data_IF_052927316807
#
_entry.id   IF_052927316807
#
_cell.length_a   1.000
_cell.length_b   1.000
_cell.length_c   1.000
_cell.angle_alpha   90.00
_cell.angle_beta   90.00
_cell.angle_gamma   90.00
#
_symmetry.space_group_name_H-M   'P 1'
#
loop_
_entity.id
_entity.type
_entity.pdbx_description
1 polymer ?
#
# COMPACT_ATOMS: atom_id res chain seq x y z
N UNK A 1 -80.02 -42.25 -29.24
CA UNK A 1 -78.47 -42.01 -28.81
C UNK A 1 -77.53 -40.30 -29.01
N UNK A 2 -77.54 -39.78 -28.31
CA UNK A 2 -76.65 -38.62 -28.77
C UNK A 2 -75.61 -38.10 -29.04
N UNK A 3 -74.60 -37.58 -29.87
CA UNK A 3 -73.63 -37.62 -29.93
C UNK A 3 -72.75 -36.80 -28.57
N UNK A 4 -71.68 -36.76 -28.37
CA UNK A 4 -70.97 -35.64 -27.39
C UNK A 4 -69.89 -34.74 -28.27
N UNK A 5 -70.20 -33.80 -28.54
CA UNK A 5 -69.22 -33.12 -29.31
C UNK A 5 -68.14 -32.56 -28.03
N UNK A 6 -66.80 -32.87 -28.22
CA UNK A 6 -65.25 -32.63 -27.35
C UNK A 6 -65.11 -31.36 -27.73
N UNK A 7 -65.22 -30.34 -26.96
CA UNK A 7 -64.83 -29.08 -27.47
C UNK A 7 -63.09 -29.14 -26.74
N UNK A 8 -62.34 -29.22 -27.93
CA UNK A 8 -61.07 -28.66 -27.17
C UNK A 8 -60.62 -27.20 -26.87
N UNK A 9 -60.16 -26.82 -25.44
CA UNK A 9 -59.47 -25.64 -25.29
C UNK A 9 -58.61 -25.25 -25.94
N UNK A 10 -58.06 -24.03 -26.41
CA UNK A 10 -56.62 -23.90 -26.70
C UNK A 10 -56.01 -22.94 -25.69
N UNK A 11 -55.20 -23.33 -24.80
CA UNK A 11 -54.31 -22.91 -24.44
C UNK A 11 -52.99 -21.77 -24.98
N UNK A 12 -53.24 -20.61 -24.90
CA UNK A 12 -52.26 -19.81 -25.27
C UNK A 12 -51.55 -19.58 -24.97
N UNK A 13 -50.11 -19.96 -24.44
CA UNK A 13 -48.82 -19.98 -23.78
C UNK A 13 -48.32 -18.45 -24.24
N UNK A 14 -48.40 -17.43 -23.58
CA UNK A 14 -47.66 -16.00 -23.46
C UNK A 14 -46.51 -16.39 -23.35
N UNK A 15 -45.74 -15.98 -24.23
CA UNK A 15 -44.18 -16.32 -24.29
C UNK A 15 -43.66 -14.99 -23.92
N UNK A 16 -43.64 -14.44 -22.15
CA UNK A 16 -43.05 -13.07 -22.19
C UNK A 16 -41.75 -13.41 -22.57
N UNK A 17 -41.78 -12.86 -24.13
CA UNK A 17 -40.13 -12.18 -24.18
C UNK A 17 -39.08 -11.24 -23.49
N UNK A 18 -38.43 -12.06 -22.44
CA UNK A 18 -37.88 -11.10 -21.95
C UNK A 18 -36.49 -10.00 -22.66
N UNK A 19 -37.10 -8.76 -22.84
CA UNK A 19 -35.93 -8.31 -23.80
C UNK A 19 -34.32 -8.19 -22.74
N UNK A 20 -33.71 -8.54 -23.49
CA UNK A 20 -31.73 -8.84 -22.74
C UNK A 20 -32.26 -7.03 -22.60
N UNK A 21 -31.64 -6.82 -21.46
CA UNK A 21 -31.28 -4.98 -20.64
C UNK A 21 -30.31 -5.18 -21.93
N UNK A 22 -29.96 -4.41 -22.84
CA UNK A 22 -28.34 -3.73 -23.64
C UNK A 22 -27.43 -3.15 -23.08
N UNK A 23 -26.85 -4.19 -22.71
CA UNK A 23 -25.62 -3.55 -21.06
C UNK A 23 -25.04 -2.17 -21.80
N UNK A 24 -24.96 -1.42 -21.26
CA UNK A 24 -24.73 0.26 -21.15
C UNK A 24 -23.24 0.00 -21.98
N UNK A 25 -23.38 0.78 -23.26
CA UNK A 25 -22.10 0.75 -24.16
C UNK A 25 -21.13 1.51 -23.40
N UNK A 26 -19.55 1.58 -23.57
CA UNK A 26 -18.75 2.07 -23.02
C UNK A 26 -18.88 3.81 -23.18
N UNK A 27 -19.14 4.19 -24.41
CA UNK A 27 -18.76 5.39 -24.85
C UNK A 27 -20.63 6.04 -24.56
N UNK A 28 -21.17 5.73 -24.09
CA UNK A 28 -22.62 6.12 -23.04
C UNK A 28 -21.75 6.56 -21.67
N UNK A 29 -21.17 6.15 -20.91
CA UNK A 29 -20.29 6.16 -19.18
C UNK A 29 -20.46 7.54 -19.29
N UNK A 30 -19.41 8.23 -20.10
CA UNK A 30 -19.36 9.72 -20.11
C UNK A 30 -20.47 10.59 -20.24
N UNK A 31 -21.55 10.13 -21.23
CA UNK A 31 -22.41 11.12 -21.28
C UNK A 31 -23.24 10.80 -20.21
N UNK A 32 -24.13 9.64 -19.86
CA UNK A 32 -24.56 9.39 -18.41
C UNK A 32 -24.13 10.02 -17.10
N UNK A 33 -22.92 10.30 -17.09
CA UNK A 33 -21.99 10.11 -15.82
C UNK A 33 -21.30 11.79 -15.41
N UNK A 34 -21.56 12.79 -16.67
CA UNK A 34 -20.83 13.87 -16.27
C UNK A 34 -21.14 14.35 -15.69
N UNK A 35 -22.41 15.07 -15.07
CA UNK A 35 -22.55 15.87 -14.29
C UNK A 35 -22.70 15.33 -12.79
N UNK A 36 -23.15 14.55 -12.48
CA UNK A 36 -22.28 13.30 -11.28
C UNK A 36 -20.94 13.59 -10.81
N UNK A 37 -19.94 13.30 -12.09
CA UNK A 37 -18.77 13.64 -11.64
C UNK A 37 -18.22 14.62 -11.66
N UNK A 38 -18.78 15.67 -12.65
CA UNK A 38 -18.52 17.13 -12.36
C UNK A 38 -18.75 17.96 -10.84
N UNK A 39 -19.97 17.58 -10.38
CA UNK A 39 -20.58 17.43 -9.16
C UNK A 39 -19.77 16.73 -7.60
N UNK A 40 -19.27 15.99 -8.08
CA UNK A 40 -17.93 15.34 -7.37
C UNK A 40 -17.00 15.68 -6.67
N UNK A 41 -16.46 15.96 -8.20
CA UNK A 41 -14.89 16.90 -8.18
C UNK A 41 -15.37 18.32 -7.45
N UNK A 42 -16.34 19.06 -8.13
CA UNK A 42 -16.37 20.61 -7.55
C UNK A 42 -16.55 20.54 -5.92
N UNK A 43 -16.95 19.55 -5.49
CA UNK A 43 -17.25 19.49 -3.63
C UNK A 43 -16.14 19.13 -3.47
N UNK A 44 -15.16 17.93 -3.88
CA UNK A 44 -14.43 17.76 -3.09
C UNK A 44 -13.04 18.88 -3.40
N UNK A 45 -13.13 19.79 -4.35
CA UNK A 45 -12.36 21.02 -4.61
C UNK A 45 -12.63 21.72 -3.43
N UNK A 46 -14.22 22.17 -3.49
CA UNK A 46 -14.13 22.93 -2.45
C UNK A 46 -13.98 22.71 -1.01
N UNK A 47 -13.77 21.73 -0.49
CA UNK A 47 -13.27 21.20 0.80
C UNK A 47 -11.91 21.35 0.68
N UNK A 48 -10.98 22.06 1.26
CA UNK A 48 -10.04 22.92 0.86
C UNK A 48 -8.90 21.82 1.69
N UNK A 49 -8.98 20.96 3.10
CA UNK A 49 -8.19 20.66 4.15
C UNK A 49 -9.06 19.39 4.47
N UNK A 50 -9.97 19.01 4.56
CA UNK A 50 -10.53 18.14 5.32
C UNK A 50 -9.99 16.44 5.24
N UNK A 51 -9.40 16.18 4.20
CA UNK A 51 -9.26 14.68 4.12
C UNK A 51 -7.48 14.69 4.83
N UNK A 52 -6.98 16.09 4.33
CA UNK A 52 -5.45 16.31 5.06
C UNK A 52 -5.75 16.50 6.55
N UNK A 53 -6.72 17.14 7.13
CA UNK A 53 -6.51 17.12 8.42
C UNK A 53 -6.98 15.66 8.78
N UNK A 54 -7.42 15.41 8.68
CA UNK A 54 -7.39 13.68 9.19
C UNK A 54 -6.67 12.75 8.88
N UNK A 55 -5.83 12.90 7.92
CA UNK A 55 -4.42 12.79 7.83
C UNK A 55 -3.86 12.69 8.85
N UNK A 56 -3.41 14.31 8.92
CA UNK A 56 -2.95 15.23 10.25
C UNK A 56 -3.23 14.32 11.43
N UNK A 57 -4.55 14.15 11.46
CA UNK A 57 -5.41 13.73 13.07
C UNK A 57 -4.83 12.00 13.49
N UNK A 58 -4.84 11.44 12.33
CA UNK A 58 -4.38 9.80 12.38
C UNK A 58 -2.83 10.10 12.54
N UNK A 59 -2.05 10.82 12.18
CA UNK A 59 -0.62 10.77 12.01
C UNK A 59 -0.42 11.30 13.23
N UNK A 60 -0.47 12.47 14.18
CA UNK A 60 -0.17 13.52 15.06
C UNK A 60 -0.48 12.36 16.51
N UNK A 61 -1.72 11.68 16.52
CA UNK A 61 -1.92 11.39 17.24
C UNK A 61 -1.57 9.83 17.90
N UNK A 62 -1.41 8.85 16.76
CA UNK A 62 -0.97 7.54 16.98
C UNK A 62 0.61 7.19 16.36
N UNK A 63 1.48 8.61 15.98
CA UNK A 63 2.42 8.44 15.27
C UNK A 63 2.58 6.84 14.21
N UNK A 64 4.02 6.53 14.49
CA UNK A 64 3.98 5.07 14.08
C UNK A 64 3.08 3.89 14.21
N UNK A 65 2.72 3.24 13.13
CA UNK A 65 1.67 2.32 13.55
C UNK A 65 2.24 0.74 13.06
N UNK A 66 3.13 0.01 13.11
CA UNK A 66 4.07 -0.96 13.23
C UNK A 66 2.93 -2.16 13.33
N UNK A 67 2.81 -3.03 12.98
CA UNK A 67 1.83 -4.31 13.14
C UNK A 67 2.69 -4.76 14.59
N UNK A 68 1.80 -5.18 15.30
CA UNK A 68 1.85 -5.82 16.73
C UNK A 68 2.10 -4.35 17.89
N UNK A 69 2.39 -3.23 17.22
CA UNK A 69 2.52 -1.86 18.05
C UNK A 69 0.83 -1.92 18.83
N UNK A 70 0.72 -1.24 20.19
CA UNK A 70 -0.75 -0.69 20.24
C UNK A 70 -0.60 0.81 20.04
N UNK A 71 0.01 1.57 19.18
CA UNK A 71 -0.47 2.70 18.26
C UNK A 71 -1.17 2.20 17.34
N UNK A 72 -0.95 1.00 16.78
CA UNK A 72 -1.54 0.43 15.39
C UNK A 72 -3.08 0.05 16.37
N UNK A 73 -3.40 -0.40 16.89
CA UNK A 73 -4.80 -0.85 17.71
C UNK A 73 -5.08 0.23 18.14
N UNK A 74 -4.56 1.27 18.75
CA UNK A 74 -5.57 2.31 19.10
C UNK A 74 -5.96 3.16 17.61
N UNK A 75 -4.87 3.61 16.94
CA UNK A 75 -5.87 3.75 15.64
C UNK A 75 -6.74 3.34 15.16
N UNK A 76 -6.53 1.91 15.10
CA UNK A 76 -8.06 0.91 14.13
C UNK A 76 -9.10 0.83 15.22
N UNK A 77 -8.64 1.30 16.39
CA UNK A 77 -10.40 1.45 17.01
C UNK A 77 -10.52 3.17 16.85
N UNK A 78 -10.18 3.87 16.46
CA UNK A 78 -9.70 5.28 15.76
C UNK A 78 -10.68 5.26 15.06
N UNK A 79 -10.15 4.88 14.05
CA UNK A 79 -10.91 4.60 12.56
C UNK A 79 -11.97 3.87 12.68
N UNK A 80 -12.05 3.07 13.28
CA UNK A 80 -13.70 2.32 13.44
C UNK A 80 -14.59 3.39 14.00
N UNK A 81 -14.29 3.90 15.27
CA UNK A 81 -15.15 4.46 15.69
C UNK A 81 -15.62 6.36 14.85
N UNK A 82 -14.58 6.81 14.01
CA UNK A 82 -14.57 7.95 13.63
C UNK A 82 -15.53 7.51 12.23
N UNK A 83 -15.43 6.23 11.47
CA UNK A 83 -16.24 5.99 10.43
C UNK A 83 -17.57 6.05 10.82
N UNK A 84 -17.90 5.20 12.16
CA UNK A 84 -19.05 4.93 12.64
C UNK A 84 -20.12 6.75 13.44
N UNK A 85 -19.37 7.25 13.46
CA UNK A 85 -19.73 8.65 13.78
C UNK A 85 -19.97 9.59 12.28
N UNK A 86 -19.05 9.57 11.29
CA UNK A 86 -19.61 9.82 9.94
C UNK A 86 -20.85 9.13 9.49
N UNK A 87 -21.26 7.91 10.10
CA UNK A 87 -22.38 7.36 9.41
C UNK A 87 -22.16 6.47 8.40
N UNK A 88 -21.13 5.56 8.18
CA UNK A 88 -20.73 4.86 7.42
C UNK A 88 -21.82 3.67 7.73
N UNK A 89 -21.93 2.33 7.18
CA UNK A 89 -22.71 1.22 7.24
C UNK A 89 -21.43 0.44 7.60
N UNK A 90 -21.74 -1.13 8.43
CA UNK A 90 -21.47 -2.00 8.61
C UNK A 90 -19.93 -2.17 9.18
N UNK A 91 -19.79 -1.00 9.68
CA UNK A 91 -18.39 -0.99 10.67
C UNK A 91 -18.25 -1.54 11.48
N UNK A 92 -16.80 -2.79 11.00
CA UNK A 92 -16.49 -3.56 11.71
C UNK A 92 -15.18 -3.81 11.95
N UNK A 93 -14.19 -4.17 12.88
CA UNK A 93 -13.07 -4.94 12.77
C UNK A 93 -13.29 -6.32 12.22
N UNK A 94 -11.93 -6.97 11.53
CA UNK A 94 -11.66 -8.10 11.36
C UNK A 94 -10.32 -8.43 12.04
N UNK A 95 -10.36 -9.80 12.77
CA UNK A 95 -9.30 -10.40 12.85
C UNK A 95 -7.96 -10.58 12.37
N UNK A 96 -6.89 -10.25 12.60
CA UNK A 96 -5.59 -10.78 11.77
C UNK A 96 -4.54 -11.37 12.81
N UNK A 97 -4.01 -12.61 12.87
CA UNK A 97 -2.80 -12.47 13.31
C UNK A 97 -1.26 -12.00 12.96
N UNK A 98 -0.99 -10.68 13.40
CA UNK A 98 0.37 -10.66 12.44
C UNK A 98 1.61 -10.43 13.36
N UNK A 99 3.35 -10.80 12.66
CA UNK A 99 4.45 -11.00 13.02
C UNK A 99 4.51 -9.84 13.78
N UNK A 100 4.93 -9.90 14.94
CA UNK A 100 5.30 -8.60 15.69
C UNK A 100 7.25 -8.36 15.97
N UNK A 101 7.18 -7.71 15.95
CA UNK A 101 8.82 -6.85 14.94
C UNK A 101 9.26 -6.25 15.99
N UNK A 102 10.18 -5.97 16.96
CA UNK A 102 10.69 -4.74 17.80
C UNK A 102 11.68 -4.25 17.49
N UNK A 103 12.34 -3.20 17.00
CA UNK A 103 13.61 -2.66 17.36
C UNK A 103 14.50 -2.38 17.73
N UNK A 104 13.83 -1.86 19.08
CA UNK A 104 14.55 -1.56 20.02
C UNK A 104 15.64 -0.65 20.16
N UNK A 105 16.53 0.03 21.20
CA UNK A 105 18.06 0.77 21.04
C UNK A 105 18.64 0.29 19.38
N UNK A 106 19.44 1.26 18.64
CA UNK A 106 20.25 1.19 17.64
C UNK A 106 21.02 2.45 17.52
N UNK A 107 22.70 1.61 16.83
CA UNK A 107 23.13 2.61 16.91
C UNK A 107 24.60 2.14 15.65
N UNK A 108 24.85 3.05 14.57
CA UNK A 108 26.41 2.58 13.74
C UNK A 108 27.16 3.61 14.25
N UNK A 109 28.29 3.21 14.50
CA UNK A 109 29.27 4.70 14.73
C UNK A 109 30.49 4.10 14.04
N UNK A 110 31.32 5.25 13.36
CA UNK A 110 32.30 4.65 12.32
C UNK A 110 33.31 5.04 13.30
N UNK A 111 34.34 4.19 13.35
CA UNK A 111 35.45 4.23 14.50
C UNK A 111 37.05 4.09 13.95
N UNK A 112 36.83 4.28 13.03
CA UNK A 112 38.13 3.98 11.87
C UNK A 112 37.73 4.71 10.37
N UNK A 113 38.39 5.59 9.65
CA UNK A 113 39.65 6.26 10.83
C UNK A 113 39.63 7.27 10.99
N UNK A 114 38.49 7.99 11.35
CA UNK A 114 37.88 8.67 12.85
C UNK A 114 36.54 8.36 13.52
N UNK A 115 36.31 8.98 14.36
CA UNK A 115 35.28 8.61 15.31
C UNK A 115 33.94 9.20 14.61
N UNK A 116 32.85 8.72 14.45
CA UNK A 116 31.71 9.62 13.87
C UNK A 116 30.27 8.58 14.31
N UNK A 117 29.17 9.34 14.83
CA UNK A 117 27.83 8.37 14.19
C UNK A 117 27.83 8.41 12.69
N UNK A 118 27.18 7.72 12.91
CA UNK A 118 26.26 7.49 11.44
C UNK A 118 25.07 7.25 11.30
N UNK A 119 24.03 7.93 10.94
CA UNK A 119 22.21 7.72 11.03
C UNK A 119 22.24 6.28 10.00
N UNK A 120 21.20 5.58 11.04
CA UNK A 120 21.07 3.93 10.68
C UNK A 120 19.75 3.81 10.83
N UNK A 121 18.85 3.33 10.40
CA UNK A 121 17.63 2.13 10.38
C UNK A 121 18.07 0.86 10.54
N UNK A 122 17.66 -0.29 11.33
CA UNK A 122 17.91 -1.70 11.51
C UNK A 122 16.39 -1.90 10.60
N UNK A 123 16.57 -2.62 9.59
CA UNK A 123 16.04 -3.57 8.67
C UNK A 123 14.63 -4.37 9.52
N UNK A 124 13.23 -4.01 8.92
CA UNK A 124 12.36 -5.11 9.49
C UNK A 124 12.19 -6.74 9.23
N UNK A 125 12.28 -7.45 11.06
CA UNK A 125 12.78 -8.63 10.74
C UNK A 125 14.05 -9.14 11.09
N UNK A 126 15.26 -7.91 11.29
CA UNK A 126 16.33 -8.36 11.19
C UNK A 126 16.56 -8.82 12.74
N UNK A 127 17.64 -9.55 12.96
CA UNK A 127 17.88 -9.69 14.64
C UNK A 127 18.86 -8.64 14.73
N UNK A 128 18.61 -8.75 16.16
CA UNK A 128 20.00 -7.73 16.84
C UNK A 128 21.33 -8.47 17.03
N UNK A 129 22.06 -7.48 17.31
CA UNK A 129 23.56 -7.98 17.62
C UNK A 129 24.00 -8.86 18.75
N UNK A 130 25.00 -9.64 19.88
CA UNK A 130 25.34 -9.39 20.84
C UNK A 130 25.37 -8.55 21.17
N UNK A 131 25.21 -8.61 22.68
CA UNK A 131 25.62 -7.52 23.94
C UNK A 131 26.98 -6.89 23.25
N UNK A 132 27.09 -5.35 23.61
CA UNK A 132 28.39 -4.80 22.84
C UNK A 132 28.05 -4.59 21.67
N UNK A 133 27.63 -5.11 20.79
CA UNK A 133 27.51 -5.05 19.17
C UNK A 133 28.55 -5.67 18.81
N UNK A 134 28.45 -5.43 17.31
CA UNK A 134 30.05 -5.82 16.30
C UNK A 134 30.56 -4.95 15.90
N UNK A 135 32.16 -5.09 15.94
CA UNK A 135 33.01 -3.83 15.31
C UNK A 135 33.96 -4.91 14.27
N UNK A 136 33.51 -4.77 13.08
CA UNK A 136 34.38 -4.78 11.81
C UNK A 136 35.09 -4.30 11.10
N UNK A 137 35.65 -4.41 10.04
CA UNK A 137 36.05 -4.00 8.78
C UNK A 137 34.72 -3.84 7.93
N UNK A 138 34.81 -3.12 6.95
CA UNK A 138 33.67 -2.98 6.33
C UNK A 138 34.23 -3.11 4.78
N UNK A 139 33.20 -4.21 4.18
CA UNK A 139 33.49 -4.53 2.78
C UNK A 139 32.32 -3.70 1.90
N UNK A 140 32.85 -2.74 0.66
CA UNK A 140 31.92 -2.46 0.31
C UNK A 140 31.40 -3.18 -1.41
N UNK A 141 30.84 -3.46 -1.95
CA UNK A 141 30.03 -3.87 -3.16
C UNK A 141 29.24 -3.43 -3.56
N UNK A 142 29.01 -3.08 -5.07
CA UNK A 142 28.11 -2.43 -5.51
C UNK A 142 26.83 -3.84 -6.28
N UNK A 143 26.93 -4.67 -5.96
CA UNK A 143 26.11 -5.78 -6.36
C UNK A 143 26.14 -7.06 -5.56
N UNK A 144 25.18 -8.17 -5.46
CA UNK A 144 25.05 -9.30 -5.43
C UNK A 144 26.53 -10.28 -5.79
N UNK A 145 26.05 -10.34 -7.48
CA UNK A 145 27.61 -10.55 -8.21
C UNK A 145 28.80 -10.37 -7.48
N UNK A 146 29.33 -9.13 -7.25
CA UNK A 146 30.71 -8.34 -6.79
C UNK A 146 31.06 -9.55 -5.62
N UNK A 147 29.78 -9.58 -4.62
CA UNK A 147 29.96 -10.04 -3.28
C UNK A 147 30.58 -11.43 -3.46
N UNK A 148 29.90 -12.35 -4.53
CA UNK A 148 30.05 -13.41 -4.59
C UNK A 148 31.53 -13.74 -4.83
N UNK A 149 31.98 -12.92 -6.31
CA UNK A 149 33.48 -13.19 -6.58
C UNK A 149 34.24 -12.77 -6.07
N UNK A 150 33.97 -11.97 -4.63
CA UNK A 150 35.23 -11.69 -3.26
C UNK A 150 34.38 -12.11 -2.39
N UNK A 151 33.96 -13.02 -2.12
CA UNK A 151 33.67 -13.46 -0.78
C UNK A 151 34.60 -14.21 0.08
N UNK A 152 35.63 -14.46 -0.30
CA UNK A 152 36.81 -14.86 0.61
C UNK A 152 37.21 -13.58 1.47
N UNK A 153 36.86 -12.31 0.97
CA UNK A 153 37.03 -11.17 1.40
C UNK A 153 36.06 -10.75 2.76
N UNK A 154 34.85 -11.28 2.35
CA UNK A 154 33.90 -10.89 3.49
C UNK A 154 33.41 -11.27 4.60
N UNK A 155 34.80 -12.33 4.62
CA UNK A 155 34.44 -13.20 6.68
C UNK A 155 35.52 -12.43 7.29
N UNK A 156 34.27 -12.56 8.27
CA UNK A 156 34.00 -11.84 9.79
C UNK A 156 34.22 -10.23 9.40
N UNK A 157 34.15 -9.45 7.68
CA UNK A 157 33.34 -8.00 7.84
C UNK A 157 32.07 -8.04 7.89
N UNK A 158 31.53 -6.64 8.17
CA UNK A 158 30.35 -6.18 7.62
C UNK A 158 30.51 -5.30 6.15
N UNK A 159 29.27 -6.36 5.52
CA UNK A 159 28.99 -6.10 3.91
C UNK A 159 28.04 -4.74 3.98
N UNK A 160 29.02 -3.82 3.33
CA UNK A 160 27.74 -2.46 2.94
C UNK A 160 27.59 -2.79 1.17
N UNK A 161 26.82 -2.76 0.77
CA UNK A 161 25.84 -2.65 -0.18
C UNK A 161 26.20 -1.10 -0.76
N UNK A 162 26.54 -0.80 -2.05
CA UNK A 162 26.44 0.88 -1.58
C UNK A 162 26.10 1.01 -3.83
N UNK A 163 25.10 0.01 -3.80
CA UNK A 163 24.32 0.37 -5.35
C UNK A 163 23.68 2.27 -5.70
N UNK A 164 24.12 2.54 -6.88
CA UNK A 164 23.49 3.85 -7.14
C UNK A 164 21.62 3.42 -7.33
N UNK A 165 21.03 4.64 -7.00
CA UNK A 165 19.44 4.17 -7.01
C UNK A 165 19.47 4.12 -8.60
N UNK A 166 18.54 3.21 -9.04
CA UNK A 166 18.00 2.91 -10.28
C UNK A 166 16.37 2.77 -10.31
N UNK A 167 16.12 1.92 -9.42
CA UNK A 167 14.92 2.08 -8.78
C UNK A 167 14.15 1.77 -7.99
N UNK A 168 13.24 1.30 -6.87
CA UNK A 168 12.72 0.74 -5.62
C UNK A 168 12.63 -0.45 -6.24
N UNK A 169 12.51 -1.32 -7.22
CA UNK A 169 12.76 -2.82 -7.07
C UNK A 169 14.40 -3.47 -7.10
N UNK A 170 15.21 -3.20 -8.22
CA UNK A 170 16.55 -2.82 -8.02
C UNK A 170 17.07 -2.89 -6.56
N UNK A 171 16.94 -1.36 -5.90
CA UNK A 171 17.51 -0.92 -4.67
C UNK A 171 16.60 -1.89 -3.50
N UNK A 172 15.48 -2.03 -3.34
CA UNK A 172 14.88 -2.73 -2.20
C UNK A 172 15.17 -4.52 -2.36
N UNK A 173 15.82 -4.83 -3.14
CA UNK A 173 16.44 -6.20 -3.29
C UNK A 173 17.84 -6.60 -2.51
N UNK A 174 18.51 -5.75 -2.16
CA UNK A 174 19.80 -5.65 -1.28
C UNK A 174 19.17 -5.13 0.11
N UNK A 175 18.08 -4.91 0.37
CA UNK A 175 17.61 -4.57 1.66
C UNK A 175 16.88 -5.79 1.84
N UNK A 176 16.04 -6.36 1.28
CA UNK A 176 15.45 -7.77 1.50
C UNK A 176 16.54 -9.18 1.20
N UNK A 177 17.55 -9.14 0.76
CA UNK A 177 18.20 -10.23 0.44
C UNK A 177 19.73 -10.14 1.08
N UNK A 178 20.42 -9.07 1.17
CA UNK A 178 21.20 -8.11 1.52
C UNK A 178 22.26 -9.38 2.73
N UNK A 179 21.27 -9.51 3.82
CA UNK A 179 21.87 -10.31 4.62
C UNK A 179 21.73 -11.80 4.34
N UNK A 180 21.18 -12.63 3.56
CA UNK A 180 21.58 -13.49 3.05
C UNK A 180 22.29 -13.99 2.09
N UNK A 181 22.99 -13.24 1.13
CA UNK A 181 23.76 -13.34 0.62
C UNK A 181 25.30 -12.82 1.51
N UNK A 182 25.47 -11.86 1.85
CA UNK A 182 26.71 -11.75 3.07
C UNK A 182 26.77 -12.86 4.59
N UNK A 183 25.89 -13.34 4.36
CA UNK A 183 26.14 -14.44 5.69
C UNK A 183 26.31 -15.88 4.72
N UNK A 184 25.97 -15.47 3.43
CA UNK A 184 26.77 -17.05 2.25
C UNK A 184 28.03 -16.65 2.05
N UNK A 185 28.85 -15.42 2.29
CA UNK A 185 29.73 -15.28 2.00
C UNK A 185 30.69 -15.21 3.62
N UNK A 186 30.40 -15.32 4.50
CA UNK A 186 30.73 -15.50 5.99
C UNK A 186 30.49 -13.80 6.48
N UNK A 187 29.66 -13.01 6.07
CA UNK A 187 29.95 -11.97 7.06
C UNK A 187 29.03 -11.99 8.16
N UNK A 188 29.62 -11.12 9.28
CA UNK A 188 29.03 -11.23 10.68
C UNK A 188 27.44 -9.52 10.55
N UNK A 189 27.88 -9.13 9.76
CA UNK A 189 26.42 -7.88 9.64
C UNK A 189 26.81 -7.88 8.30
N UNK A 190 25.54 -6.81 7.90
CA UNK A 190 25.43 -6.88 6.58
C UNK A 190 24.90 -5.01 6.50
N UNK A 191 25.47 -4.12 5.44
CA UNK A 191 24.25 -3.08 5.63
C UNK A 191 23.65 -2.38 4.10
N UNK A 192 22.88 -1.68 4.04
CA UNK A 192 22.36 -1.69 2.53
C UNK A 192 22.43 -0.15 2.47
N UNK A 193 22.58 0.55 1.30
CA UNK A 193 22.46 1.94 1.28
C UNK A 193 20.98 2.26 1.08
N UNK A 194 20.68 2.82 1.48
CA UNK A 194 18.82 3.56 1.86
C UNK A 194 18.25 3.63 0.25
N UNK A 195 17.07 2.91 0.12
CA UNK A 195 16.55 2.60 -1.55
C UNK A 195 15.97 3.64 -1.47
N UNK A 196 16.35 5.06 -1.96
CA UNK A 196 15.78 6.67 -1.68
C UNK A 196 16.34 6.80 -3.55
N UNK A 197 15.45 7.61 -4.09
CA UNK A 197 15.90 8.65 -5.11
C UNK A 197 16.56 9.81 -5.16
N UNK A 198 16.49 10.23 -3.58
CA UNK A 198 16.91 11.21 -3.00
C UNK A 198 17.23 11.23 -2.08
N UNK A 199 18.24 12.04 -1.06
CA UNK A 199 18.75 12.10 0.04
C UNK A 199 18.92 12.97 0.76
N UNK A 200 18.28 13.21 2.01
CA UNK A 200 19.12 14.37 2.97
C UNK A 200 20.07 13.64 4.58
N UNK A 201 20.39 12.86 4.35
CA UNK A 201 20.97 11.81 5.17
C UNK A 201 19.91 11.15 6.02
N UNK A 202 18.81 10.51 5.82
CA UNK A 202 17.72 10.21 5.70
C UNK A 202 17.89 8.53 5.67
N UNK A 203 17.83 7.88 6.57
CA UNK A 203 18.06 6.00 6.10
C UNK A 203 16.44 5.98 6.06
N UNK A 204 16.39 4.94 5.48
CA UNK A 204 15.17 4.14 5.07
C UNK A 204 15.08 2.60 5.28
N UNK A 205 13.78 2.86 6.05
CA UNK A 205 13.94 0.96 6.88
C UNK A 205 13.25 0.21 5.71
N UNK A 206 12.26 -0.77 6.19
CA UNK A 206 11.70 -1.64 5.62
C UNK A 206 11.69 -2.93 5.83
N UNK A 207 11.20 -4.09 4.86
CA UNK A 207 11.23 -5.60 5.38
C UNK A 207 12.11 -6.21 4.99
N UNK A 208 13.43 -6.91 5.30
CA UNK A 208 14.02 -8.00 4.95
C UNK A 208 13.67 -9.41 5.00
N UNK A 209 13.94 -10.20 4.43
CA UNK A 209 14.35 -12.09 4.39
C UNK A 209 15.78 -12.53 5.09
N UNK A 210 15.32 -13.43 5.68
CA UNK A 210 16.26 -14.48 6.11
C UNK A 210 15.57 -16.30 5.56
N UNK A 211 17.29 -16.69 5.05
CA UNK A 211 17.23 -18.19 4.60
C UNK A 211 17.76 -18.92 5.78
N UNK A 212 16.45 -20.15 5.95
CA UNK A 212 16.87 -21.00 6.98
C UNK A 212 18.40 -21.99 6.29
N UNK A 213 18.95 -21.48 5.39
CA UNK A 213 20.14 -22.61 4.88
C UNK A 213 21.41 -21.59 5.71
N UNK A 214 21.47 -20.46 5.69
CA UNK A 214 22.33 -19.98 6.34
C UNK A 214 22.18 -19.65 7.86
N UNK A 215 23.51 -18.93 8.08
CA UNK A 215 23.38 -18.17 9.34
C UNK A 215 22.56 -16.74 10.01
N UNK A 216 21.36 -16.34 10.37
CA UNK A 216 21.10 -14.99 10.45
C UNK A 216 22.22 -13.95 11.15
N UNK A 217 22.09 -12.99 10.16
CA UNK A 217 23.16 -12.04 10.67
C UNK A 217 22.38 -10.31 11.08
N UNK A 218 22.56 -9.22 11.45
CA UNK A 218 22.14 -8.48 11.44
C UNK A 218 22.09 -7.58 10.02
N UNK A 219 20.86 -6.87 9.71
CA UNK A 219 21.03 -6.28 8.78
C UNK A 219 20.06 -4.90 9.07
N UNK A 220 20.94 -3.84 8.58
CA UNK A 220 20.40 -2.12 8.55
C UNK A 220 20.28 -1.68 7.57
N UNK A 221 19.61 -0.07 6.95
CA UNK A 221 20.03 0.81 6.13
C UNK A 221 21.30 1.81 6.95
N UNK A 222 21.68 2.45 6.19
CA UNK A 222 22.71 3.54 6.26
C UNK A 222 21.87 5.00 5.17
N UNK A 223 22.72 5.66 5.55
CA UNK A 223 21.93 7.20 4.62
C UNK A 223 22.58 6.83 3.09
N UNK A 224 22.43 7.42 1.98
CA UNK A 224 22.69 7.54 0.66
C UNK A 224 24.25 8.17 1.00
N UNK A 225 24.74 8.85 1.77
CA UNK A 225 26.08 9.83 1.65
C UNK A 225 26.94 8.83 2.74
N UNK A 226 26.60 8.27 3.85
CA UNK A 226 27.59 7.47 4.43
C UNK A 226 28.05 6.75 3.75
N UNK A 227 26.91 5.93 2.90
CA UNK A 227 27.78 4.85 1.95
C UNK A 227 28.83 5.10 0.89
N UNK A 228 28.11 6.02 0.70
CA UNK A 228 29.00 6.88 -0.75
C UNK A 228 30.39 7.17 0.08
N UNK A 229 30.47 7.97 1.39
CA UNK A 229 32.09 8.69 2.17
C UNK A 229 32.59 7.08 2.68
N UNK A 230 31.67 6.18 3.05
CA UNK A 230 32.73 5.07 3.36
C UNK A 230 33.29 4.36 1.97
N UNK A 231 32.84 3.87 1.02
CA UNK A 231 33.28 3.52 -0.20
C UNK A 231 34.41 4.75 -0.46
N UNK A 232 34.50 5.88 -0.65
CA UNK A 232 35.54 6.53 -1.03
C UNK A 232 36.40 6.79 -0.02
N UNK A 233 36.68 6.48 1.11
CA UNK A 233 37.84 6.23 2.35
C UNK A 233 38.10 4.98 1.66
N UNK A 234 37.50 3.74 1.44
CA UNK A 234 37.69 2.43 1.00
C UNK A 234 38.73 2.91 -0.54
N UNK A 235 38.45 3.32 -1.40
CA UNK A 235 39.02 3.22 -2.29
C UNK A 235 40.48 4.62 -2.60
N UNK A 236 41.07 5.15 -1.13
CA UNK A 236 41.77 6.20 -0.81
C UNK A 236 42.70 4.90 -0.32
N UNK A 237 42.68 3.72 0.03
CA UNK A 237 43.10 2.53 0.56
C UNK A 237 43.41 3.10 2.41
N UNK A 238 41.91 3.58 3.02
CA UNK A 238 42.08 3.71 4.36
C UNK A 238 40.54 2.14 4.73
N UNK A 239 41.20 1.83 6.13
CA UNK A 239 40.86 1.07 6.53
C UNK A 239 39.58 1.73 7.65
N UNK A 240 38.13 1.18 6.71
CA UNK A 240 36.94 1.87 7.60
C UNK A 240 36.59 0.75 8.44
N UNK A 241 36.60 0.81 9.61
CA UNK A 241 35.79 0.17 10.92
C UNK A 241 34.45 0.62 11.41
N UNK A 242 33.32 -0.02 11.37
CA UNK A 242 32.06 0.26 11.87
C UNK A 242 31.64 -0.16 13.40
N UNK A 243 31.28 -0.11 14.36
CA UNK A 243 30.39 -0.63 15.75
C UNK A 243 28.61 -0.37 15.14
N UNK A 244 28.51 -1.49 15.17
CA UNK A 244 26.96 -1.64 14.79
C UNK A 244 26.22 -2.57 16.56
N UNK A 245 25.29 -1.84 16.89
CA UNK A 245 24.73 -2.16 18.47
C UNK A 245 22.73 -2.40 17.56
N UNK A 246 22.27 -3.38 17.86
CA UNK A 246 20.55 -3.41 17.19
C UNK A 246 20.21 -4.09 18.62
N UNK A 247 18.94 -3.99 19.56
CA UNK A 247 18.67 -4.61 20.13
C UNK A 247 17.02 -5.63 19.45
N UNK A 248 16.94 -5.09 18.24
CA UNK A 248 15.67 -6.05 17.45
C UNK A 248 15.54 -7.41 17.79
N UNK A 249 14.25 -7.66 17.38
CA UNK A 249 13.90 -8.84 18.16
C UNK A 249 12.59 -9.25 17.46
N UNK A 250 12.07 -10.34 17.06
CA UNK A 250 10.79 -10.85 17.31
C UNK A 250 10.38 -11.47 18.60
N UNK A 251 9.02 -10.94 18.94
CA UNK A 251 8.24 -11.34 19.80
C UNK A 251 6.85 -12.16 19.16
N UNK A 252 6.01 -13.18 19.88
CA UNK A 252 4.80 -14.15 19.55
C UNK A 252 4.28 -13.17 19.26
N UNK A 253 3.71 -13.64 17.80
CA UNK A 253 2.48 -12.96 16.87
C UNK A 253 1.62 -12.28 17.46
N UNK A 254 0.84 -10.89 17.34
CA UNK A 254 0.17 -10.32 18.07
C UNK A 254 -1.29 -10.00 17.19
N UNK A 255 -2.35 -9.89 17.87
CA UNK A 255 -3.54 -10.08 17.21
C UNK A 255 -3.78 -8.62 16.70
N UNK A 256 -4.36 -8.03 15.39
CA UNK A 256 -4.61 -7.22 14.67
C UNK A 256 -5.72 -7.10 14.21
N UNK A 257 -6.18 -6.11 13.67
CA UNK A 257 -7.33 -6.29 12.50
C UNK A 257 -7.63 -5.30 11.34
N UNK A 258 -7.82 -5.50 10.63
CA UNK A 258 -8.46 -5.24 9.42
C UNK A 258 -9.98 -4.00 9.57
N UNK A 259 -9.67 -2.92 9.63
CA UNK A 259 -11.03 -2.22 9.77
C UNK A 259 -11.52 -1.69 8.58
N UNK A 260 -12.40 -1.74 8.33
CA UNK A 260 -13.69 -1.68 7.11
C UNK A 260 -15.20 -0.76 7.69
N UNK A 261 -15.79 -0.04 6.39
CA UNK A 261 -17.19 0.71 6.55
C UNK A 261 -17.89 0.30 5.27
N UNK A 262 -18.70 0.58 5.02
CA UNK A 262 -19.56 0.72 3.59
C UNK A 262 -20.81 1.94 3.30
N UNK A 263 -20.69 2.19 2.12
CA UNK A 263 -22.07 3.31 1.69
C UNK A 263 -22.63 2.23 0.91
N UNK A 264 -23.57 1.00 1.66
CA UNK A 264 -24.07 0.06 1.25
C UNK A 264 -24.88 1.04 0.01
N UNK A 265 -25.01 -0.20 -1.07
CA UNK A 265 -25.73 -0.25 -2.69
C UNK A 265 -27.29 -0.05 -2.21
N UNK A 266 -27.92 1.09 -3.52
CA UNK A 266 -29.37 0.73 -3.20
C UNK A 266 -30.44 -0.53 -4.16
N UNK A 267 -29.49 -1.16 -4.91
CA UNK A 267 -29.87 -2.23 -5.77
C UNK A 267 -29.50 -3.25 -5.49
N UNK A 268 -28.38 -3.57 -5.47
CA UNK A 268 -27.55 -5.04 -5.17
C UNK A 268 -26.44 -4.98 -4.05
N UNK A 269 -26.94 -4.23 -2.73
CA UNK A 269 -26.49 -4.38 -1.81
C UNK A 269 -25.13 -5.43 -1.72
N UNK A 270 -25.25 -6.49 -2.19
CA UNK A 270 -24.27 -7.86 -1.81
C UNK A 270 -23.11 -8.01 -3.00
N UNK A 271 -23.14 -7.23 -3.71
CA UNK A 271 -21.90 -6.81 -4.82
C UNK A 271 -20.99 -5.54 -4.26
N UNK A 272 -19.87 -6.09 -4.51
CA UNK A 272 -19.12 -5.13 -3.90
C UNK A 272 -17.93 -4.45 -4.82
N UNK A 273 -17.82 -3.04 -4.72
CA UNK A 273 -16.54 -2.14 -4.94
C UNK A 273 -15.91 -2.21 -3.62
N UNK A 274 -14.55 -2.69 -3.71
CA UNK A 274 -13.92 -2.60 -2.43
C UNK A 274 -12.42 -1.65 -3.01
N UNK A 275 -12.07 -0.65 -1.88
CA UNK A 275 -11.27 0.42 -1.98
C UNK A 275 -10.32 0.22 -0.62
N UNK A 276 -9.32 0.88 -0.47
CA UNK A 276 -8.53 1.40 0.48
C UNK A 276 -6.83 1.29 0.65
N UNK A 277 -6.50 1.78 1.71
CA UNK A 277 -4.97 1.69 2.00
C UNK A 277 -4.53 0.60 2.71
N UNK A 278 -3.42 0.30 3.28
CA UNK A 278 -2.69 -0.29 4.94
C UNK A 278 -2.78 0.88 6.06
N UNK A 279 -3.38 0.20 7.24
CA UNK A 279 -3.29 1.36 8.25
C UNK A 279 -1.89 1.25 8.69
N UNK A 280 -1.34 0.01 9.07
CA UNK A 280 -0.09 0.22 9.57
C UNK A 280 1.36 1.11 8.76
N UNK A 281 2.32 1.09 9.02
CA UNK A 281 3.07 1.84 8.36
C UNK A 281 4.24 0.90 9.75
N UNK A 282 5.88 1.28 9.13
CA UNK A 282 7.23 1.75 9.43
C UNK A 282 7.05 2.30 11.10
N UNK A 283 8.05 2.03 12.09
CA UNK A 283 8.23 2.49 13.36
C UNK A 283 9.27 3.45 13.17
N UNK A 284 8.82 4.21 11.98
CA UNK A 284 9.57 5.45 11.88
C UNK A 284 8.93 6.36 11.13
N UNK A 285 8.79 8.03 11.63
CA UNK A 285 7.91 8.41 10.88
C UNK A 285 6.58 8.39 11.21
N UNK A 286 5.41 8.77 11.04
CA UNK A 286 3.86 9.15 10.99
C UNK A 286 3.28 8.25 10.09
N UNK A 287 3.48 7.47 9.09
CA UNK A 287 2.71 6.58 7.78
C UNK A 287 1.87 7.69 7.65
N UNK A 288 2.18 8.63 7.28
CA UNK A 288 1.63 10.47 6.54
C UNK A 288 1.15 10.09 5.05
N UNK A 289 1.67 9.59 4.36
CA UNK A 289 1.68 9.21 3.28
C UNK A 289 1.34 7.63 2.62
N UNK A 290 2.64 6.68 3.74
CA UNK A 290 2.64 5.11 3.78
C UNK A 290 2.05 4.66 4.79
N UNK A 291 1.14 4.54 4.73
CA UNK A 291 -0.23 4.60 4.01
C UNK A 291 -1.55 5.00 4.83
N UNK A 292 -1.33 6.12 5.83
CA UNK A 292 -2.29 6.66 6.64
C UNK A 292 -3.20 7.19 5.48
N UNK A 293 -2.47 8.08 4.49
CA UNK A 293 -2.80 9.10 3.54
C UNK A 293 -4.19 7.86 2.57
N UNK A 294 -3.69 7.10 2.21
CA UNK A 294 -4.54 6.04 1.17
C UNK A 294 -6.09 5.37 2.32
N UNK A 295 -6.05 5.38 3.24
CA UNK A 295 -6.84 5.13 3.77
C UNK A 295 -7.75 6.13 4.07
N UNK A 296 -7.08 6.88 4.31
CA UNK A 296 -8.36 8.07 4.44
C UNK A 296 -8.94 8.88 3.40
N UNK A 297 -7.47 8.59 1.86
CA UNK A 297 -8.64 9.28 0.71
C UNK A 297 -9.79 8.20 0.33
N UNK A 298 -9.38 6.99 0.47
CA UNK A 298 -10.39 6.11 0.24
C UNK A 298 -11.94 6.28 1.38
N UNK A 299 -11.45 6.63 2.48
CA UNK A 299 -12.53 6.74 3.56
C UNK A 299 -13.53 8.30 3.58
N UNK A 300 -12.70 9.37 2.98
CA UNK A 300 -13.58 10.95 2.56
C UNK A 300 -13.85 10.49 1.37
N UNK A 301 -13.87 9.55 0.31
CA UNK A 301 -14.26 9.66 -1.04
C UNK A 301 -15.71 8.97 -1.00
N UNK A 302 -15.87 7.57 0.26
CA UNK A 302 -17.10 7.53 0.84
C UNK A 302 -18.33 8.76 1.24
N UNK A 303 -17.41 9.40 2.34
CA UNK A 303 -18.20 10.37 3.20
C UNK A 303 -18.60 11.35 2.25
N UNK A 304 -17.63 11.76 0.97
CA UNK A 304 -18.12 12.89 0.21
C UNK A 304 -19.05 12.52 -0.80
N UNK A 305 -19.06 11.07 -1.21
CA UNK A 305 -20.78 10.57 -1.40
C UNK A 305 -21.80 10.69 -0.65
N UNK A 306 -21.62 9.93 0.15
CA UNK A 306 -23.00 10.17 1.77
C UNK A 306 -23.10 11.57 1.59
N UNK A 307 -22.60 12.81 1.74
CA UNK A 307 -23.12 14.23 2.25
C UNK A 307 -23.56 14.28 0.49
N UNK A 308 -22.94 13.81 -0.54
CA UNK A 308 -23.70 14.42 -1.69
C UNK A 308 -25.13 13.67 -1.98
N UNK A 309 -25.37 12.81 -1.17
CA UNK A 309 -26.62 11.86 -1.28
C UNK A 309 -26.59 10.99 -2.32
N UNK A 310 -25.35 11.30 -2.82
CA UNK A 310 -25.07 9.81 -3.80
C UNK A 310 -24.91 8.46 -3.44
N UNK A 311 -26.00 7.30 -3.60
CA UNK A 311 -25.85 5.80 -3.13
C UNK A 311 -25.99 4.99 -4.60
N UNK A 312 -24.53 4.73 -5.00
CA UNK A 312 -24.94 3.75 -6.19
C UNK A 312 -25.41 2.31 -6.32
N UNK A 313 -25.67 1.66 -7.00
CA UNK A 313 -26.07 0.21 -7.11
C UNK A 313 -25.97 -0.65 -5.94
N UNK A 314 -24.38 -0.95 -6.31
CA UNK A 314 -23.43 -1.70 -5.30
C UNK A 314 -22.97 -1.00 -4.26
N UNK A 315 -22.62 -2.09 -3.38
CA UNK A 315 -22.05 -1.38 -2.05
C UNK A 315 -20.53 -1.14 -2.35
N UNK A 316 -20.31 0.08 -2.00
CA UNK A 316 -18.51 0.85 -2.12
C UNK A 316 -18.15 0.05 -0.36
N UNK A 317 -17.35 -0.67 -0.22
CA UNK A 317 -16.61 -0.76 0.90
C UNK A 317 -15.32 -0.44 1.07
N UNK A 318 -15.01 0.48 2.03
CA UNK A 318 -13.60 0.86 2.26
C UNK A 318 -13.17 0.14 3.45
N UNK A 319 -11.80 -0.04 3.26
CA UNK A 319 -10.61 -1.48 4.17
C UNK A 319 -9.52 -0.28 4.54
N UNK A 320 -8.81 -0.36 5.49
CA UNK A 320 -7.78 0.09 6.56
C UNK A 320 -7.38 -1.70 6.11
N UNK A 321 -6.33 -2.33 5.68
CA UNK A 321 -5.55 -3.21 5.66
C UNK A 321 -4.50 -3.25 6.72
N UNK A 322 -4.45 -4.57 7.85
CA UNK A 322 -3.20 -4.11 8.48
C UNK A 322 -2.35 -5.34 8.51
N UNK A 323 -0.86 -5.04 8.70
CA UNK A 323 0.35 -6.06 7.79
C UNK A 323 0.75 -5.96 6.78
N UNK A 324 0.70 -4.57 5.90
CA UNK A 324 1.20 -4.59 4.51
C UNK A 324 2.77 -4.83 4.74
N UNK A 325 3.52 -3.84 5.78
CA UNK A 325 4.63 -3.33 5.85
C UNK A 325 5.32 -4.73 6.01
N UNK A 326 5.30 -5.65 7.09
CA UNK A 326 5.91 -6.74 6.92
C UNK A 326 5.12 -7.94 7.08
N UNK A 327 4.53 -8.22 5.94
CA UNK A 327 3.67 -9.54 6.04
C UNK A 327 2.59 -10.08 5.31
N UNK A 328 1.40 -8.90 4.77
CA UNK A 328 0.33 -8.89 3.64
C UNK A 328 -0.61 -9.92 4.10
N UNK A 329 -0.59 -10.13 5.68
CA UNK A 329 -1.75 -10.81 6.26
C UNK A 329 -2.78 -10.28 6.45
N UNK A 330 -3.02 -9.21 6.45
CA UNK A 330 -4.44 -8.32 6.10
C UNK A 330 -5.15 -8.73 5.12
N UNK A 331 -4.66 -8.19 3.91
CA UNK A 331 -5.23 -8.70 2.27
C UNK A 331 -5.37 -10.18 1.99
N UNK A 332 -4.35 -10.94 2.91
CA UNK A 332 -4.63 -12.28 2.37
C UNK A 332 -6.15 -12.95 3.52
N UNK A 333 -6.45 -12.45 5.16
CA UNK A 333 -7.38 -12.60 5.59
C UNK A 333 -8.78 -11.81 5.22
N UNK A 334 -8.44 -10.65 4.38
CA UNK A 334 -9.40 -10.47 3.60
C UNK A 334 -10.18 -11.08 2.04
N UNK A 335 -9.31 -11.86 2.03
CA UNK A 335 -9.37 -12.76 1.20
C UNK A 335 -10.45 -13.86 1.31
N UNK A 336 -10.06 -14.61 2.31
CA UNK A 336 -10.23 -15.57 3.09
C UNK A 336 -11.59 -15.59 3.80
N UNK A 337 -11.70 -14.25 4.04
CA UNK A 337 -13.06 -14.30 4.21
C UNK A 337 -14.54 -14.10 3.59
N UNK A 338 -13.78 -12.95 2.60
CA UNK A 338 -14.36 -12.52 1.43
C UNK A 338 -14.37 -12.88 0.04
N UNK A 339 -14.14 -14.14 -0.22
CA UNK A 339 -13.61 -14.21 -1.59
C UNK A 339 -15.12 -15.07 -2.03
N UNK A 340 -16.03 -14.99 -1.59
CA UNK A 340 -17.53 -15.28 -1.71
C UNK A 340 -18.37 -14.55 -1.87
N UNK A 341 -17.91 -13.44 -1.54
CA UNK A 341 -18.70 -12.31 -2.50
C UNK A 341 -18.12 -11.58 -3.59
N UNK A 342 -19.19 -11.16 -4.34
CA UNK A 342 -19.04 -10.52 -5.40
C UNK A 342 -18.72 -9.19 -5.80
N UNK A 343 -16.96 -9.75 -5.70
CA UNK A 343 -16.33 -8.09 -6.05
C UNK A 343 -16.62 -7.63 -7.07
N UNK A 344 -16.55 -6.66 -7.61
CA UNK A 344 -16.66 -6.19 -9.33
C UNK A 344 -15.47 -5.39 -9.23
N UNK A 345 -14.72 -4.63 -8.17
CA UNK A 345 -13.60 -4.01 -8.87
C UNK A 345 -12.58 -3.80 -7.36
N UNK A 346 -11.53 -4.08 -7.23
CA UNK A 346 -10.64 -3.25 -5.94
C UNK A 346 -9.63 -2.53 -6.33
N UNK A 347 -10.11 -1.79 -5.17
CA UNK A 347 -8.55 -0.35 -5.90
C UNK A 347 -7.88 -0.03 -4.49
N UNK A 348 -6.53 0.02 -4.81
CA UNK A 348 -5.20 0.39 -3.37
C UNK A 348 -4.76 1.30 -3.73
N UNK A 349 -4.65 2.18 -2.94
CA UNK A 349 -4.00 3.82 -2.74
C UNK A 349 -3.00 3.40 -1.81
N UNK A 350 -1.76 3.19 -2.32
CA UNK A 350 -0.14 3.39 -1.54
C UNK A 350 1.06 3.36 -2.65
N UNK A 351 0.53 4.50 -3.11
CA UNK A 351 1.82 5.14 -3.67
C UNK A 351 2.21 6.98 -3.11
N UNK A 352 1.31 7.07 -2.11
CA UNK A 352 0.94 8.20 -1.32
C UNK A 352 0.05 8.82 -2.50
N UNK A 353 -0.46 9.88 -1.20
CA UNK A 353 -1.63 10.85 -1.80
C UNK A 353 -1.10 12.14 -2.49
N UNK A 354 -0.14 12.26 -3.48
CA UNK A 354 0.49 13.48 -4.60
C UNK A 354 -0.58 13.92 -5.10
N UNK A 355 -0.48 14.43 -6.68
CA UNK A 355 -1.30 14.56 -7.30
C UNK A 355 -2.18 13.59 -8.06
N UNK A 356 -2.55 13.75 -8.15
CA UNK A 356 -2.99 12.26 -8.88
C UNK A 356 -2.75 12.53 -10.21
N UNK A 357 -2.75 11.19 -11.43
CA UNK A 357 -2.06 10.99 -13.09
C UNK A 357 -3.36 10.13 -13.05
N UNK A 358 -3.96 9.05 -12.29
CA UNK A 358 -5.73 8.39 -13.02
C UNK A 358 -5.55 7.01 -12.16
N UNK A 359 -5.60 5.89 -13.15
CA UNK A 359 -5.58 4.77 -12.16
C UNK A 359 -4.27 3.29 -12.98
N UNK A 360 -3.65 2.77 -12.83
CA UNK A 360 -3.21 1.56 -12.79
C UNK A 360 -4.76 0.12 -13.49
N UNK A 361 -4.84 -0.44 -14.20
CA UNK A 361 -6.19 -1.07 -13.92
C UNK A 361 -5.52 -2.94 -14.67
N UNK A 362 -5.86 -3.30 -14.29
CA UNK A 362 -5.59 -5.00 -14.47
C UNK A 362 -7.23 -5.81 -14.31
N UNK A 363 -7.67 -6.50 -15.21
CA UNK A 363 -8.95 -7.17 -16.17
C UNK A 363 -9.25 -7.29 -17.20
N UNK A 364 -10.57 -7.60 -17.76
CA UNK A 364 -10.55 -8.30 -18.97
C UNK A 364 -10.74 -6.69 -20.28
N UNK A 365 -10.43 -7.00 -21.12
CA UNK A 365 -10.76 -5.67 -22.12
C UNK A 365 -11.91 -5.20 -22.16
N UNK A 366 -13.20 -5.87 -21.79
CA UNK A 366 -14.52 -5.01 -21.54
C UNK A 366 -14.25 -4.48 -20.29
N UNK A 367 -14.15 -4.97 -19.31
CA UNK A 367 -13.74 -3.55 -18.26
C UNK A 367 -13.10 -2.59 -18.35
N UNK A 368 -12.08 -2.72 -18.94
CA UNK A 368 -10.73 -1.76 -19.46
C UNK A 368 -11.41 -0.53 -20.30
N UNK A 369 -12.03 -1.15 -20.89
CA UNK A 369 -12.54 0.36 -22.08
C UNK A 369 -13.81 0.73 -21.09
N UNK A 370 -14.65 0.41 -19.81
CA UNK A 370 -15.47 1.12 -19.19
C UNK A 370 -14.83 1.56 -18.36
N UNK A 371 -13.66 1.00 -17.45
CA UNK A 371 -12.83 1.99 -16.88
C UNK A 371 -12.23 3.15 -17.46
N UNK A 372 -11.79 3.24 -18.56
CA UNK A 372 -11.05 4.04 -19.47
C UNK A 372 -12.37 5.30 -19.44
N UNK A 373 -13.49 4.71 -20.08
CA UNK A 373 -14.68 6.06 -20.32
C UNK A 373 -14.97 6.40 -18.97
N UNK A 374 -14.74 5.90 -17.57
CA UNK A 374 -14.72 6.37 -16.13
C UNK A 374 -13.67 7.43 -16.10
N UNK A 375 -12.56 7.24 -16.29
CA UNK A 375 -11.15 7.87 -16.57
C UNK A 375 -11.00 9.14 -17.32
N UNK A 376 -11.86 9.09 -18.11
CA UNK A 376 -11.87 10.58 -19.41
C UNK A 376 -13.07 11.47 -18.41
N UNK A 377 -13.18 11.01 -17.32
CA UNK A 377 -14.54 11.61 -16.36
C UNK A 377 -13.46 12.66 -15.53
N UNK A 378 -12.62 12.45 -14.77
CA UNK A 378 -11.24 12.87 -14.43
C UNK A 378 -10.19 13.97 -14.82
N UNK A 379 -10.23 13.76 -16.49
CA UNK A 379 -9.68 14.77 -17.13
C UNK A 379 -9.24 16.04 -16.47
N UNK A 380 -10.54 16.74 -16.13
CA UNK A 380 -10.13 18.34 -15.23
C UNK A 380 -9.68 18.12 -14.07
N UNK A 381 -9.39 17.15 -13.58
CA UNK A 381 -8.42 17.51 -12.47
C UNK A 381 -6.73 16.35 -12.67
N UNK A 382 -6.89 16.08 -13.80
CA UNK A 382 -5.64 15.19 -14.04
C UNK A 382 -5.44 14.21 -14.14
N UNK A 383 -6.15 13.69 -13.69
CA UNK A 383 -6.61 11.91 -13.04
C UNK A 383 -6.67 11.28 -14.14
N UNK A 384 -6.90 11.42 -15.56
CA UNK A 384 -7.76 11.24 -16.70
C UNK A 384 -6.86 9.74 -17.19
N UNK A 385 -5.97 9.40 -16.93
CA UNK A 385 -4.89 8.07 -17.62
C UNK A 385 -5.25 6.84 -16.93
N UNK A 386 -5.22 5.77 -17.69
CA UNK A 386 -5.86 4.47 -16.97
C UNK A 386 -4.53 3.53 -17.72
N UNK A 387 -3.77 3.06 -16.93
CA UNK A 387 -2.01 2.51 -17.18
C UNK A 387 -2.72 1.07 -17.57
N UNK A 388 -1.47 0.66 -18.44
CA UNK A 388 -1.35 -0.53 -18.88
C UNK A 388 -1.88 -1.78 -17.82
N UNK A 389 -1.28 -1.87 -16.61
CA UNK A 389 -1.55 -3.28 -15.07
C UNK A 389 -1.84 -2.16 -14.12
N UNK A 390 -2.57 -2.60 -13.20
CA UNK A 390 -2.56 -2.11 -11.66
C UNK A 390 -2.92 -3.45 -10.51
N UNK A 391 -3.08 -2.73 -9.59
CA UNK A 391 -3.20 -3.16 -8.54
C UNK A 391 -2.51 -2.41 -7.16
N UNK A 392 -2.25 -3.81 -6.20
CA UNK A 392 -1.63 -3.57 -4.86
C UNK A 392 -1.76 -4.60 -3.87
N UNK A 393 -0.45 -4.97 -3.14
CA UNK A 393 -0.02 -5.69 -2.31
C UNK A 393 -1.31 -6.43 -1.69
N UNK A 394 -2.42 -5.80 -0.91
CA UNK A 394 -3.24 -5.45 0.19
C UNK A 394 -4.68 -6.25 -1.03
N UNK A 395 -4.95 -5.90 -2.21
CA UNK A 395 -5.53 -6.24 -2.98
C UNK A 395 -5.14 -7.52 -3.77
N UNK A 396 -4.20 -7.70 -4.08
CA UNK A 396 -3.28 -8.68 -4.94
C UNK A 396 -4.12 -10.22 -4.14
N UNK A 397 -4.21 -10.49 -3.12
CA UNK A 397 -4.73 -11.61 -2.44
C UNK A 397 -6.46 -11.72 -3.20
N UNK A 398 -7.11 -10.82 -3.05
CA UNK A 398 -8.50 -11.25 -3.87
C UNK A 398 -8.35 -10.90 -4.89
N UNK A 399 -7.61 -10.26 -5.88
CA UNK A 399 -7.18 -10.04 -7.46
C UNK A 399 -6.40 -11.96 -7.89
N UNK A 400 -6.33 -12.39 -6.90
CA UNK A 400 -5.80 -14.13 -7.33
C UNK A 400 -7.11 -14.64 -7.41
N UNK A 401 -7.99 -14.51 -7.11
CA UNK A 401 -9.43 -14.80 -7.03
C UNK A 401 -10.39 -14.54 -8.82
N UNK A 402 -9.79 -13.74 -9.20
CA UNK A 402 -10.19 -13.56 -10.48
C UNK A 402 -11.11 -12.27 -10.64
N UNK A 403 -11.02 -11.56 -9.67
CA UNK A 403 -11.17 -10.01 -9.55
C UNK A 403 -10.11 -9.24 -10.03
N UNK A 404 -11.18 -7.93 -10.78
CA UNK A 404 -10.43 -7.14 -11.40
C UNK A 404 -9.98 -6.04 -10.58
N UNK A 405 -8.32 -4.95 -10.48
CA UNK A 405 -7.43 -4.54 -9.63
C UNK A 405 -7.11 -3.24 -10.12
N UNK A 406 -6.88 -2.10 -9.28
CA UNK A 406 -6.68 -0.83 -9.90
C UNK A 406 -6.03 -0.58 -8.67
N UNK A 407 -4.73 0.16 -9.01
CA UNK A 407 -3.82 0.72 -8.10
C UNK A 407 -4.18 2.72 -8.34
N UNK A 408 -4.31 3.12 -7.52
CA UNK A 408 -4.19 4.66 -7.75
C UNK A 408 -2.88 4.91 -8.29
N UNK A 409 -3.18 5.80 -9.32
CA UNK A 409 -1.41 6.36 -9.94
C UNK A 409 -1.12 7.88 -9.58
N UNK A 410 -0.15 8.26 -8.87
CA UNK A 410 -0.17 9.62 -8.34
C UNK A 410 1.32 10.26 -8.85
N UNK A 411 1.60 11.39 -8.51
CA UNK A 411 3.24 12.22 -8.97
C UNK A 411 4.36 11.42 -8.10
N UNK A 412 4.78 10.48 -8.17
CA UNK A 412 5.48 9.51 -7.60
C UNK A 412 7.08 9.68 -7.11
N UNK A 413 7.12 11.37 -7.77
CA UNK A 413 8.45 12.14 -7.76
C UNK A 413 8.99 12.18 -6.62
N UNK A 414 8.48 12.97 -5.64
CA UNK A 414 8.58 12.86 -4.07
C UNK A 414 8.18 11.41 -3.11
N UNK A 415 7.76 10.56 -3.40
CA UNK A 415 7.63 9.52 -2.88
C UNK A 415 8.77 8.59 -2.60
N UNK A 416 9.67 8.18 -2.94
CA UNK A 416 10.93 7.71 -2.79
C UNK A 416 11.89 8.76 -1.97
N UNK A 417 11.74 9.96 -1.47
CA UNK A 417 12.69 10.90 -0.53
C UNK A 417 11.92 10.73 0.68
N UNK A 418 10.64 10.13 1.21
CA UNK A 418 9.98 10.26 2.38
C UNK A 418 9.85 8.87 2.94
N UNK A 419 9.61 7.92 1.89
CA UNK A 419 8.96 6.49 1.76
C UNK A 419 10.02 5.80 2.89
N UNK A 420 9.12 5.29 3.68
CA UNK A 420 10.12 4.59 5.13
C UNK A 420 11.12 5.04 5.76
N UNK A 421 10.48 6.16 5.98
CA UNK A 421 11.83 7.25 7.12
C UNK A 421 11.14 8.56 8.20
N UNK A 422 11.78 8.82 9.06
CA UNK A 422 11.12 10.07 10.09
C UNK A 422 10.79 11.22 9.38
N UNK A 423 10.82 11.07 7.89
CA UNK A 423 10.64 12.29 7.24
C UNK A 423 9.18 11.85 6.50
N UNK A 424 8.22 10.81 6.79
CA UNK A 424 6.87 10.44 6.53
C UNK A 424 5.76 11.06 7.47
N UNK A 425 5.74 12.52 6.97
CA UNK A 425 4.48 13.34 8.18
C UNK A 425 3.92 14.12 7.37
N UNK A 426 2.99 14.60 7.51
CA UNK A 426 1.51 15.44 7.02
C UNK A 426 1.90 16.64 6.12
N UNK A 427 2.75 17.61 6.80
CA UNK A 427 3.37 18.34 6.01
C UNK A 427 4.20 17.75 4.65
N UNK A 428 4.68 16.93 4.27
CA UNK A 428 5.15 16.50 3.30
C UNK A 428 3.93 16.23 2.26
N UNK A 429 2.58 16.39 2.66
CA UNK A 429 1.39 16.69 1.19
C UNK A 429 1.08 17.58 1.23
N UNK A 430 0.51 18.28 0.03
CA UNK A 430 -0.19 19.42 -0.56
C UNK A 430 -1.65 19.05 -0.43
N UNK A 431 -2.66 19.23 0.80
CA UNK A 431 -4.08 19.58 0.81
C UNK A 431 -4.94 18.95 -0.44
N UNK A 432 -4.47 20.24 -1.08
CA UNK A 432 -5.20 20.17 -2.14
C UNK A 432 -4.93 18.96 -3.54
N UNK A 433 -3.43 18.59 -3.37
CA UNK A 433 -3.47 17.19 -4.35
C UNK A 433 -4.22 16.14 -3.37
N UNK A 434 -4.10 15.92 -2.17
CA UNK A 434 -4.73 15.13 -1.63
C UNK A 434 -6.62 15.28 -2.07
N UNK A 435 -6.97 16.20 -1.65
CA UNK A 435 -8.42 16.48 -2.46
C UNK A 435 -8.85 16.23 -3.28
N UNK A 436 -7.76 16.24 -4.70
CA UNK A 436 -7.90 15.54 -6.20
C UNK A 436 -8.30 14.32 -6.17
N UNK A 437 -7.31 13.36 -5.41
CA UNK A 437 -7.10 12.26 -4.93
C UNK A 437 -8.78 11.52 -4.65
N UNK A 438 -9.07 12.43 -3.18
CA UNK A 438 -10.99 12.25 -2.82
C UNK A 438 -11.23 12.04 -3.48
N UNK A 439 -11.49 13.34 -5.03
CA UNK A 439 -12.68 13.23 -5.79
C UNK A 439 -12.09 11.86 -6.79
N UNK A 440 -11.11 11.81 -7.35
CA UNK A 440 -10.38 10.64 -8.50
C UNK A 440 -11.10 8.84 -7.61
N UNK A 441 -11.04 8.96 -6.17
CA UNK A 441 -11.45 8.02 -5.89
C UNK A 441 -13.03 7.82 -5.84
N UNK A 442 -13.59 9.06 -4.94
CA UNK A 442 -15.39 9.19 -5.24
C UNK A 442 -15.92 8.57 -6.51
N UNK A 443 -15.26 9.72 -7.65
CA UNK A 443 -16.03 9.36 -9.32
C UNK A 443 -15.58 7.78 -9.03
N UNK A 444 -14.02 7.53 -9.71
CA UNK A 444 -14.31 6.17 -9.92
C UNK A 444 -14.89 5.00 -9.33
N UNK A 445 -14.89 4.99 -7.77
CA UNK A 445 -15.84 4.06 -7.11
C UNK A 445 -17.20 3.32 -7.33
N UNK A 446 -17.90 5.01 -7.21
CA UNK A 446 -19.17 5.37 -7.12
C UNK A 446 -19.36 4.87 -8.95
N UNK A 447 -18.49 5.45 -10.34
CA UNK A 447 -19.80 5.11 -10.95
C UNK A 447 -19.38 3.52 -11.21
N UNK A 448 -17.96 3.13 -11.30
CA UNK A 448 -17.57 1.95 -11.22
C UNK A 448 -19.02 0.67 -10.26
N UNK A 449 -19.48 1.20 -9.32
CA UNK A 449 -20.42 0.80 -8.62
C UNK A 449 -21.74 0.96 -9.01
N UNK A 450 -21.82 1.52 -9.77
CA UNK A 450 -23.14 2.25 -10.69
C UNK A 450 -23.44 2.01 -11.67
N UNK A 451 -22.46 1.15 -12.53
CA UNK A 451 -22.83 0.62 -13.72
C UNK A 451 -24.13 -0.53 -13.72
N UNK A 452 -24.52 -0.77 -14.73
CA UNK A 452 -25.37 -1.86 -15.29
C UNK A 452 -24.44 -3.11 -15.34
N UNK A 453 -23.90 -3.02 -16.41
CA UNK A 453 -22.85 -4.10 -16.76
C UNK A 453 -21.84 -4.42 -15.28
N UNK A 454 -21.48 -5.81 -15.54
CA UNK A 454 -20.26 -6.26 -14.16
C UNK A 454 -19.41 -5.66 -15.11
N UNK A 455 -18.10 -5.68 -14.00
CA UNK A 455 -16.52 -5.18 -14.34
C UNK A 455 -16.26 -6.75 -13.71
N UNK A 456 -16.40 -8.01 -13.70
CA UNK A 456 -16.07 -8.78 -13.38
C UNK A 456 -16.03 -9.23 -14.62
N UNK A 457 -15.08 -10.41 -15.20
CA UNK A 457 -14.76 -10.93 -16.45
C UNK A 457 -15.61 -11.97 -16.93
#
# INVERSE_FOLDING_TARGET
MPMRSLRRAAVLLAVAAATPLAAQSPEAIPAKYRDVAARIIAAAEADSTGAWDRIAELSDRFGHRLSGSRALEDAIDWVAATMRRDGLANVRKEPVMVPHWVRGAESLELVSPRRAPLPMLGLGGSIGTPPGGITAEVMVVGSFEELAARAAEAKGRIVLYDAAWRDYGFNGAFRRQGAIHAARAGAVASLARSAASYSMRTPHTGNMAYDSTVARIPHASVTAEDAMMIRRMIARGETVRVTLRMEARMLPDAQSHNVMGELRGRERPDEVVVMGGHIDSWDVGAGAMDDGGGVVVAWEAVRLLQRLGLTPRRTIRVVGWTNEENGGRGGAAYRDAHQREVHQLAIESDGGVFAPRGFGFTGSAESRRAVEAIGSLLAPIGAGTIGASGGGADIGPIMATGVAGMGLDVDDTRYFWFHHTDADTPDKLDPREVQRVVAAMAVMAYIAADLEQSLRP
#
